data_IF_093974262472
#
_entry.id   IF_093974262472
#
_cell.length_a   1.000
_cell.length_b   1.000
_cell.length_c   1.000
_cell.angle_alpha   90.00
_cell.angle_beta   90.00
_cell.angle_gamma   90.00
#
_symmetry.space_group_name_H-M   'P 1'
#
loop_
_entity.id
_entity.type
_entity.pdbx_description
1 polymer ?
#
# COMPACT_ATOMS: atom_id res chain seq x y z
N UNK A 1 -3.98 18.81 -57.15
CA UNK A 1 -4.05 18.31 -56.10
C UNK A 1 -3.88 18.12 -55.25
N UNK A 2 -4.75 18.68 -53.98
CA UNK A 2 -4.45 18.84 -52.47
C UNK A 2 -4.18 17.08 -51.99
N UNK A 3 -3.18 17.95 -51.24
CA UNK A 3 -2.70 16.66 -49.87
C UNK A 3 -3.81 16.38 -49.20
N UNK A 4 -4.41 15.44 -48.86
CA UNK A 4 -4.83 15.12 -47.49
C UNK A 4 -3.90 14.95 -46.67
N UNK A 5 -4.13 15.85 -45.08
CA UNK A 5 -3.09 15.84 -44.17
C UNK A 5 -4.49 14.57 -43.65
N UNK A 6 -3.75 13.75 -43.24
CA UNK A 6 -4.16 12.65 -42.39
C UNK A 6 -4.20 13.35 -41.12
N UNK A 7 -5.64 13.76 -40.23
CA UNK A 7 -5.93 13.74 -39.20
C UNK A 7 -5.41 12.21 -38.17
N UNK A 8 -4.00 12.52 -37.85
CA UNK A 8 -3.77 11.67 -36.21
C UNK A 8 -4.56 11.96 -35.35
N UNK A 9 -5.62 10.98 -35.41
CA UNK A 9 -6.81 11.02 -34.01
C UNK A 9 -5.52 10.62 -33.07
N UNK A 10 -5.71 11.49 -32.07
CA UNK A 10 -4.79 11.16 -30.75
C UNK A 10 -5.68 10.28 -30.00
N UNK A 11 -5.31 9.64 -29.79
CA UNK A 11 -6.04 7.99 -28.87
C UNK A 11 -5.99 8.95 -27.46
N UNK A 12 -6.96 8.57 -27.18
CA UNK A 12 -7.19 9.83 -25.31
C UNK A 12 -5.85 8.84 -24.36
N UNK A 13 -5.66 9.78 -24.12
CA UNK A 13 -4.19 9.50 -22.93
C UNK A 13 -5.05 8.44 -21.96
N UNK A 14 -4.55 6.84 -21.75
CA UNK A 14 -4.83 6.40 -20.83
C UNK A 14 -4.60 6.64 -19.47
N UNK A 15 -5.41 6.89 -19.12
CA UNK A 15 -5.65 7.44 -17.66
C UNK A 15 -5.03 5.97 -16.50
N UNK A 16 -4.03 6.35 -15.49
CA UNK A 16 -3.34 5.08 -15.02
C UNK A 16 -3.89 5.63 -13.31
N UNK A 17 -4.20 4.11 -12.45
CA UNK A 17 -4.26 4.24 -10.85
C UNK A 17 -3.32 3.52 -10.71
N UNK A 18 -2.48 4.28 -9.46
CA UNK A 18 -1.33 3.78 -8.69
C UNK A 18 -2.13 3.21 -7.19
N UNK A 19 -1.85 1.62 -7.44
CA UNK A 19 -2.78 0.87 -6.29
C UNK A 19 -2.21 0.98 -4.95
N UNK A 20 -0.17 1.11 -5.16
CA UNK A 20 0.71 0.67 -4.43
C UNK A 20 1.46 1.56 -4.02
N UNK A 21 0.96 2.88 -3.17
CA UNK A 21 1.67 4.10 -2.83
C UNK A 21 2.27 3.78 -1.16
N UNK A 22 3.55 3.47 -0.78
CA UNK A 22 3.49 4.62 0.53
C UNK A 22 3.94 5.90 0.81
N UNK A 23 3.62 6.41 1.58
CA UNK A 23 4.03 7.74 1.76
C UNK A 23 5.22 7.77 2.07
N UNK A 24 5.79 8.83 1.19
CA UNK A 24 7.61 8.82 1.49
C UNK A 24 7.61 10.60 1.26
N UNK A 25 7.11 10.82 2.10
CA UNK A 25 7.40 12.90 2.37
C UNK A 25 8.57 12.91 3.33
N UNK A 26 9.11 14.19 3.62
CA UNK A 26 10.49 14.32 4.40
C UNK A 26 9.51 14.17 5.60
N UNK A 27 8.23 14.40 6.15
CA UNK A 27 7.88 14.10 7.46
C UNK A 27 7.54 12.29 7.71
N UNK A 28 7.57 11.68 7.01
CA UNK A 28 7.26 9.79 7.14
C UNK A 28 8.91 9.55 6.98
N UNK A 29 9.71 10.24 6.15
CA UNK A 29 11.37 10.00 6.64
C UNK A 29 11.95 10.57 7.99
N UNK A 30 11.41 11.89 8.32
CA UNK A 30 12.33 12.16 9.68
C UNK A 30 11.72 11.58 10.49
N UNK A 31 10.67 10.98 10.71
CA UNK A 31 9.46 10.07 11.84
C UNK A 31 10.36 8.47 12.01
N UNK A 32 11.18 8.07 10.74
CA UNK A 32 11.12 6.67 10.63
C UNK A 32 9.86 6.04 10.30
N UNK A 33 9.32 6.71 9.77
CA UNK A 33 7.54 5.83 9.62
C UNK A 33 7.86 5.06 8.15
N UNK A 34 9.24 5.31 7.66
CA UNK A 34 9.54 4.12 6.19
C UNK A 34 10.45 2.96 6.72
N UNK A 35 10.23 2.21 5.67
CA UNK A 35 11.37 0.77 6.14
C UNK A 35 12.67 1.03 5.22
N UNK A 36 13.00 2.02 4.13
CA UNK A 36 13.70 2.59 3.67
C UNK A 36 15.43 2.61 4.56
N UNK A 37 15.93 1.92 4.55
CA UNK A 37 17.35 2.75 4.81
C UNK A 37 17.99 2.67 3.80
N UNK A 38 19.28 3.04 3.63
CA UNK A 38 20.50 3.53 2.80
C UNK A 38 20.61 2.03 2.34
N UNK A 39 20.56 1.00 2.48
CA UNK A 39 20.87 -0.42 1.94
C UNK A 39 19.77 -0.75 0.37
N UNK A 40 18.56 -0.78 0.84
CA UNK A 40 17.04 -0.80 0.35
C UNK A 40 17.58 0.27 -0.77
N UNK A 41 17.25 1.62 -0.35
CA UNK A 41 17.76 3.14 -1.37
C UNK A 41 17.94 2.36 -2.62
N UNK A 42 19.86 2.02 -2.41
CA UNK A 42 20.79 1.20 -3.48
C UNK A 42 20.42 0.37 -3.91
N UNK A 43 19.68 -0.79 -3.07
CA UNK A 43 19.21 -2.11 -3.95
C UNK A 43 18.00 -1.44 -5.17
N UNK A 44 17.12 -0.70 -4.64
CA UNK A 44 16.20 -0.15 -6.06
C UNK A 44 16.20 1.45 -6.87
N UNK A 45 17.75 1.51 -6.75
CA UNK A 45 18.71 2.27 -7.40
C UNK A 45 17.64 3.88 -7.34
N UNK A 46 16.85 3.79 -5.86
CA UNK A 46 16.28 5.30 -5.76
C UNK A 46 17.36 6.46 -5.92
N UNK A 47 17.35 7.36 -6.89
CA UNK A 47 18.07 8.53 -7.01
C UNK A 47 18.23 9.49 -5.35
N UNK A 48 19.42 9.89 -5.65
CA UNK A 48 19.75 10.21 -4.39
C UNK A 48 19.19 11.89 -4.18
N UNK A 49 18.55 12.64 -4.61
CA UNK A 49 17.61 13.66 -4.06
C UNK A 49 15.94 13.22 -3.65
N UNK A 50 16.23 11.97 -3.86
CA UNK A 50 14.92 11.42 -3.36
C UNK A 50 15.07 10.69 -1.57
N UNK A 51 16.28 10.60 -1.58
CA UNK A 51 16.39 9.73 -0.22
C UNK A 51 15.60 10.54 1.21
N UNK A 52 15.51 11.69 0.94
CA UNK A 52 15.16 12.64 2.15
C UNK A 52 13.35 12.52 2.09
N UNK A 53 12.87 12.08 1.06
CA UNK A 53 11.79 12.07 0.71
C UNK A 53 11.37 12.94 -0.48
N UNK A 54 9.78 12.77 -1.02
CA UNK A 54 9.91 13.69 -2.11
C UNK A 54 8.32 14.41 -1.62
N UNK A 55 8.32 15.47 -1.91
CA UNK A 55 6.66 16.51 -0.50
C UNK A 55 5.57 15.92 -2.47
N UNK A 56 4.89 16.16 -1.59
CA UNK A 56 3.29 15.60 -1.87
C UNK A 56 3.26 16.64 -3.01
N UNK A 57 3.32 17.91 -3.24
CA UNK A 57 3.38 18.75 -4.78
C UNK A 57 4.56 18.47 -5.59
N UNK A 58 5.52 17.69 -5.04
CA UNK A 58 6.44 16.86 -5.89
C UNK A 58 6.06 15.79 -6.69
N UNK A 59 5.13 15.08 -5.96
CA UNK A 59 4.64 13.49 -6.12
C UNK A 59 3.46 13.66 -7.35
N UNK A 60 2.50 14.97 -6.73
CA UNK A 60 1.25 15.10 -7.48
C UNK A 60 2.23 15.58 -9.20
N UNK A 61 3.43 16.49 -8.80
CA UNK A 61 3.66 16.79 -10.65
C UNK A 61 4.23 15.18 -11.51
N UNK A 62 4.57 14.44 -10.41
CA UNK A 62 5.49 13.63 -10.91
C UNK A 62 4.32 12.56 -11.54
N UNK A 63 3.03 12.31 -10.78
CA UNK A 63 1.42 11.64 -11.42
C UNK A 63 1.24 12.10 -12.63
N UNK A 64 1.31 13.22 -12.44
CA UNK A 64 0.33 14.22 -13.78
C UNK A 64 1.81 14.26 -15.09
N UNK A 65 2.97 13.88 -14.70
CA UNK A 65 3.89 13.51 -16.17
C UNK A 65 3.97 12.01 -16.49
N UNK A 66 3.65 10.83 -15.51
CA UNK A 66 3.40 10.01 -15.87
C UNK A 66 1.50 9.41 -16.31
N UNK A 67 1.01 10.44 -16.29
CA UNK A 67 -0.87 10.35 -16.29
C UNK A 67 -1.39 9.39 -15.69
N UNK A 68 -0.90 9.30 -14.52
CA UNK A 68 -1.45 8.66 -13.14
C UNK A 68 -2.47 9.86 -12.69
N UNK A 69 -3.81 9.05 -12.50
CA UNK A 69 -4.71 10.12 -12.34
C UNK A 69 -5.26 10.08 -10.74
N UNK A 70 -5.00 8.86 -9.76
CA UNK A 70 -5.02 8.84 -8.60
C UNK A 70 -3.91 7.34 -8.07
N UNK A 71 -3.83 7.55 -6.68
CA UNK A 71 -2.63 6.76 -6.35
C UNK A 71 -3.30 6.35 -4.59
N UNK A 72 -3.37 4.89 -4.49
CA UNK A 72 -3.73 4.42 -3.18
C UNK A 72 -2.30 4.64 -2.42
N UNK A 73 -2.85 5.50 -1.29
CA UNK A 73 -2.46 5.73 -0.38
C UNK A 73 -2.09 4.45 0.45
N UNK A 74 -0.96 3.99 1.07
CA UNK A 74 -1.30 3.05 2.16
C UNK A 74 -0.62 3.46 3.41
N UNK A 75 -1.61 3.47 4.34
CA UNK A 75 -1.66 3.84 5.95
C UNK A 75 -0.65 2.72 6.57
N UNK A 76 0.41 2.50 6.39
CA UNK A 76 1.32 1.43 6.83
C UNK A 76 1.41 0.62 7.99
N UNK A 77 1.50 -0.59 8.38
CA UNK A 77 1.77 -1.32 9.33
C UNK A 77 2.29 -2.33 9.09
N UNK A 78 3.51 -2.29 9.08
CA UNK A 78 4.53 -3.58 8.34
C UNK A 78 5.82 -4.03 10.16
N UNK A 79 5.30 -5.14 10.41
CA UNK A 79 6.23 -5.81 11.57
C UNK A 79 5.03 -5.54 12.76
N UNK A 80 5.22 -6.55 13.86
CA UNK A 80 4.86 -6.47 15.19
C UNK A 80 4.97 -5.69 15.32
N UNK A 81 4.12 -4.95 16.74
CA UNK A 81 4.55 -3.60 17.89
C UNK A 81 5.50 -3.56 18.47
N UNK A 82 6.28 -3.00 18.29
CA UNK A 82 7.48 -2.46 19.54
C UNK A 82 8.46 -3.97 19.04
N UNK A 83 8.60 -4.27 17.82
CA UNK A 83 9.95 -4.84 17.55
C UNK A 83 10.78 -4.31 16.53
N UNK A 84 11.93 -4.23 16.84
CA UNK A 84 12.63 -3.55 16.33
C UNK A 84 12.95 -3.35 14.90
N UNK A 85 12.75 -3.22 14.13
CA UNK A 85 12.55 -2.29 12.43
C UNK A 85 11.14 -2.12 11.94
N UNK A 86 9.98 -2.55 12.77
CA UNK A 86 8.57 -2.29 12.86
C UNK A 86 8.37 -0.86 12.50
N UNK A 87 7.61 -0.58 11.34
CA UNK A 87 7.66 1.47 11.26
C UNK A 87 5.77 1.10 11.14
N UNK A 88 5.27 1.83 11.35
CA UNK A 88 3.47 2.59 11.07
C UNK A 88 3.64 4.02 10.52
N UNK A 89 2.60 4.25 9.29
CA UNK A 89 2.07 5.32 9.13
C UNK A 89 0.69 5.09 9.86
N UNK A 90 0.28 6.31 10.78
CA UNK A 90 -1.11 6.63 11.00
C UNK A 90 -1.66 6.56 10.34
N UNK A 91 -3.04 6.28 10.58
CA UNK A 91 -4.26 6.17 9.48
C UNK A 91 -4.66 7.47 9.32
N UNK A 92 -5.00 8.38 10.54
CA UNK A 92 -4.87 9.51 10.53
C UNK A 92 -4.06 10.90 9.47
N UNK A 93 -2.62 10.13 9.06
CA UNK A 93 -1.62 10.93 8.69
C UNK A 93 -1.83 10.68 7.14
N UNK A 94 -2.12 9.77 6.54
CA UNK A 94 -2.60 9.28 5.54
C UNK A 94 -4.41 9.82 4.99
N UNK A 95 -4.92 9.85 5.80
CA UNK A 95 -6.30 10.41 5.76
C UNK A 95 -5.90 12.03 5.53
N UNK A 96 -5.08 12.62 6.01
CA UNK A 96 -5.19 14.12 5.66
C UNK A 96 -4.57 14.32 4.73
N UNK A 97 -3.60 13.83 3.87
CA UNK A 97 -3.47 13.93 2.68
C UNK A 97 -4.47 13.15 1.85
N UNK A 98 -5.64 12.70 2.02
CA UNK A 98 -6.82 12.12 1.03
C UNK A 98 -7.52 13.49 1.21
N UNK A 99 -7.73 14.28 2.71
CA UNK A 99 -8.65 15.31 2.62
C UNK A 99 -8.08 16.39 1.70
N UNK A 100 -6.84 16.36 1.85
CA UNK A 100 -5.96 17.62 1.41
C UNK A 100 -6.36 17.38 -0.66
N UNK A 101 -5.99 15.98 -1.04
CA UNK A 101 -6.57 15.73 -2.43
C UNK A 101 -7.26 14.95 -2.54
N UNK A 102 -8.78 15.10 -2.49
CA UNK A 102 -9.47 14.22 -2.33
C UNK A 102 -10.26 13.32 -3.59
N UNK A 103 -9.46 13.86 -4.98
CA UNK A 103 -9.37 13.68 -6.23
C UNK A 103 -8.55 12.65 -6.41
N UNK A 104 -7.55 12.76 -5.88
CA UNK A 104 -5.84 12.58 -6.48
C UNK A 104 -5.32 11.43 -5.56
N UNK A 105 -6.03 10.91 -4.22
CA UNK A 105 -5.52 9.52 -3.32
C UNK A 105 -7.13 9.39 -2.74
N UNK A 106 -6.85 8.38 -2.41
CA UNK A 106 -7.54 7.56 -1.40
C UNK A 106 -6.93 6.38 -0.50
N UNK A 107 -7.24 6.17 0.67
CA UNK A 107 -6.21 5.54 1.74
C UNK A 107 -6.69 3.95 1.56
N UNK A 108 -5.77 2.87 1.86
CA UNK A 108 -5.57 1.80 2.35
C UNK A 108 -4.95 1.43 3.83
N UNK A 109 -6.08 1.04 4.54
CA UNK A 109 -5.61 0.71 5.94
C UNK A 109 -5.00 -0.64 6.08
N UNK A 110 -3.04 0.08 6.37
CA UNK A 110 -2.66 -1.45 6.83
C UNK A 110 -3.35 -2.45 8.36
N UNK A 111 -2.78 -3.41 7.84
CA UNK A 111 -3.41 -4.15 9.18
C UNK A 111 -2.27 -5.17 9.66
N UNK A 112 -2.27 -5.34 11.05
CA UNK A 112 -1.16 -6.00 11.63
C UNK A 112 -2.06 -6.95 12.37
N UNK A 113 -1.92 -8.40 12.18
CA UNK A 113 -3.06 -9.20 12.60
C UNK A 113 -2.64 -9.95 14.00
N UNK A 114 -1.42 -9.42 14.60
CA UNK A 114 -1.26 -9.47 15.59
C UNK A 114 -1.71 -8.77 17.24
N UNK A 115 -2.54 -7.51 16.69
CA UNK A 115 -3.25 -6.69 17.54
C UNK A 115 -4.65 -7.46 17.57
N UNK A 116 -5.22 -8.27 17.25
CA UNK A 116 -6.43 -9.45 17.16
C UNK A 116 -8.02 -8.05 17.31
N UNK A 117 -8.57 -8.15 18.20
CA UNK A 117 -9.49 -7.02 17.99
C UNK A 117 -9.80 -5.62 18.05
N UNK A 118 -7.84 -4.99 18.51
CA UNK A 118 -7.88 -3.70 18.81
C UNK A 118 -7.74 -3.50 16.62
N UNK A 119 -6.95 -4.20 16.17
CA UNK A 119 -6.97 -4.38 14.65
C UNK A 119 -8.07 -4.14 14.06
N UNK A 120 -9.66 -5.34 14.27
CA UNK A 120 -10.63 -4.74 13.34
C UNK A 120 -11.78 -3.54 14.10
N UNK A 121 -11.26 -2.94 15.16
CA UNK A 121 -11.84 -1.88 15.32
C UNK A 121 -11.20 -0.39 14.56
N UNK A 122 -9.95 -0.71 14.23
CA UNK A 122 -8.98 0.28 13.49
C UNK A 122 -9.27 0.77 12.08
N UNK A 123 -9.76 -1.18 11.56
CA UNK A 123 -10.02 -1.13 10.31
C UNK A 123 -11.70 -0.34 10.07
N UNK A 124 -12.59 -0.74 11.05
CA UNK A 124 -13.67 -0.28 11.76
C UNK A 124 -13.50 1.37 11.29
N UNK A 125 -12.70 2.19 12.27
CA UNK A 125 -12.10 3.72 11.98
C UNK A 125 -11.42 3.89 10.67
N UNK A 126 -11.04 3.33 10.23
CA UNK A 126 -10.34 3.52 8.59
C UNK A 126 -11.41 4.09 7.43
N UNK A 127 -12.54 3.18 7.58
CA UNK A 127 -13.79 2.64 6.70
C UNK A 127 -14.06 3.64 6.92
N UNK A 128 -15.22 3.77 7.89
CA UNK A 128 -16.07 4.34 8.47
C UNK A 128 -16.23 6.13 8.72
N UNK A 129 -14.98 6.49 9.12
CA UNK A 129 -14.75 7.77 9.86
C UNK A 129 -13.84 8.17 8.88
N UNK A 130 -13.01 7.56 8.18
CA UNK A 130 -11.90 8.34 7.20
C UNK A 130 -12.06 8.29 5.85
N UNK A 131 -12.90 7.08 5.40
CA UNK A 131 -13.00 7.21 4.26
C UNK A 131 -12.43 6.05 3.62
N UNK A 132 -11.56 4.98 3.83
CA UNK A 132 -10.73 4.63 3.53
C UNK A 132 -11.17 3.33 2.37
N UNK A 133 -10.66 3.37 1.08
CA UNK A 133 -11.35 2.57 0.34
C UNK A 133 -11.03 0.56 0.65
N UNK A 134 -10.15 0.47 1.18
CA UNK A 134 -9.65 -1.13 1.00
C UNK A 134 -8.74 -1.01 2.10
N UNK A 135 -8.08 -2.69 2.32
CA UNK A 135 -7.32 -3.13 3.45
C UNK A 135 -6.11 -3.39 2.65
N UNK A 136 -4.66 -3.59 3.50
CA UNK A 136 -3.62 -3.51 2.89
C UNK A 136 -2.83 -4.76 3.96
N UNK A 137 -2.14 -5.35 3.62
CA UNK A 137 -1.55 -6.89 3.67
C UNK A 137 -0.03 -6.77 3.80
N UNK A 138 0.97 -6.91 4.62
CA UNK A 138 2.38 -7.75 3.84
C UNK A 138 2.89 -8.84 5.04
N UNK A 139 2.30 -9.93 4.33
CA UNK A 139 2.74 -11.24 5.18
C UNK A 139 3.97 -11.46 5.51
N UNK A 140 4.99 -11.28 4.68
CA UNK A 140 6.29 -11.09 5.07
C UNK A 140 6.86 -10.52 6.32
N UNK A 141 5.81 -9.64 6.62
CA UNK A 141 6.79 -8.48 7.67
C UNK A 141 6.32 -9.39 9.23
N UNK A 142 5.31 -9.82 9.15
CA UNK A 142 5.13 -10.95 10.28
C UNK A 142 5.16 -12.21 10.05
N UNK A 143 6.27 -12.61 9.03
CA UNK A 143 6.44 -14.22 8.85
C UNK A 143 5.08 -15.17 8.72
N UNK A 144 3.82 -14.88 8.90
CA UNK A 144 2.74 -15.20 8.64
C UNK A 144 1.75 -15.32 7.27
N UNK A 145 1.86 -16.65 6.74
CA UNK A 145 1.27 -16.44 5.62
C UNK A 145 -0.01 -16.40 5.45
N UNK A 146 -0.43 -16.08 4.22
CA UNK A 146 -2.20 -15.22 4.39
C UNK A 146 -3.06 -16.07 4.95
N UNK A 147 -3.10 -17.66 4.61
CA UNK A 147 -4.11 -18.37 5.22
C UNK A 147 -3.76 -18.61 6.79
N UNK A 148 -3.16 -18.01 7.65
CA UNK A 148 -3.20 -18.11 8.82
C UNK A 148 -3.89 -17.69 9.57
N UNK A 149 -4.53 -18.59 10.43
CA UNK A 149 -5.68 -18.31 11.37
C UNK A 149 -5.85 -17.05 11.64
N UNK A 150 -4.83 -16.53 12.50
CA UNK A 150 -4.97 -15.19 13.00
C UNK A 150 -5.14 -14.45 11.58
N UNK A 151 -5.22 -14.46 10.49
CA UNK A 151 -5.54 -13.43 9.30
C UNK A 151 -7.49 -13.31 9.03
N UNK A 152 -7.80 -14.22 9.65
CA UNK A 152 -9.02 -14.85 9.02
C UNK A 152 -10.44 -13.65 9.74
N UNK A 153 -10.15 -13.01 10.85
CA UNK A 153 -11.12 -12.41 11.64
C UNK A 153 -10.88 -10.54 10.71
N UNK A 154 -9.35 -10.73 10.11
CA UNK A 154 -9.34 -9.25 8.97
C UNK A 154 -10.24 -9.82 7.95
N UNK A 155 -9.78 -10.72 7.31
CA UNK A 155 -10.95 -11.05 5.28
C UNK A 155 -12.34 -10.94 6.46
N UNK A 156 -12.51 -11.80 7.49
CA UNK A 156 -14.13 -11.30 7.48
C UNK A 156 -14.69 -9.93 7.74
N UNK A 157 -14.06 -9.47 8.30
CA UNK A 157 -14.02 -8.06 8.81
C UNK A 157 -14.27 -7.42 7.77
N UNK A 158 -13.19 -7.49 6.50
CA UNK A 158 -12.98 -6.83 5.26
C UNK A 158 -14.43 -7.18 4.53
N UNK A 159 -15.02 -8.92 4.33
CA UNK A 159 -16.44 -8.45 3.66
C UNK A 159 -17.23 -8.07 4.41
N UNK A 160 -17.51 -7.86 5.66
CA UNK A 160 -18.22 -7.42 6.06
C UNK A 160 -18.56 -5.76 5.78
N UNK A 161 -17.76 -4.93 5.85
CA UNK A 161 -17.41 -3.28 5.31
C UNK A 161 -17.47 -3.64 3.65
N UNK A 162 -17.83 -4.76 2.89
CA UNK A 162 -17.27 -4.73 1.63
C UNK A 162 -16.06 -4.04 0.92
N UNK A 163 -15.34 -3.95 1.41
CA UNK A 163 -13.96 -3.01 1.35
C UNK A 163 -12.55 -4.41 0.27
N UNK A 164 -11.65 -4.43 -0.23
CA UNK A 164 -10.96 -5.24 -1.17
C UNK A 164 -10.10 -5.59 0.31
N UNK A 165 -9.54 -6.16 -0.13
CA UNK A 165 -7.79 -6.47 1.02
C UNK A 165 -6.75 -6.90 -0.45
N UNK A 166 -5.41 -5.69 -0.36
CA UNK A 166 -4.41 -6.08 -1.48
C UNK A 166 -3.56 -6.39 -0.13
N UNK A 167 -2.86 -7.62 -0.58
CA UNK A 167 -1.58 -8.57 -0.07
C UNK A 167 -0.16 -8.20 -0.97
N UNK A 168 0.99 -8.24 -0.46
CA UNK A 168 2.28 -8.21 -0.92
C UNK A 168 2.56 -9.57 -1.46
N UNK A 169 2.28 -10.37 -1.93
CA UNK A 169 2.95 -11.76 -2.22
C UNK A 169 3.67 -12.17 -3.46
N UNK A 170 4.57 -12.89 -3.22
CA UNK A 170 5.62 -13.53 -4.22
C UNK A 170 7.00 -12.90 -3.79
N UNK A 171 7.84 -12.74 -5.01
CA UNK A 171 9.45 -12.61 -4.04
C UNK A 171 9.63 -11.28 -3.60
N UNK A 172 10.01 -10.85 -2.13
CA UNK A 172 10.23 -9.41 -2.01
C UNK A 172 11.47 -9.05 -2.00
N UNK A 173 11.86 -7.75 -2.23
CA UNK A 173 12.95 -7.06 -1.96
C UNK A 173 13.39 -7.50 -0.67
N UNK A 174 14.49 -7.50 -0.11
CA UNK A 174 14.72 -8.03 1.26
C UNK A 174 15.82 -7.22 1.59
N UNK A 175 15.56 -6.41 2.27
CA UNK A 175 16.57 -5.31 2.53
C UNK A 175 17.77 -6.55 3.79
N UNK A 176 17.22 -7.16 4.44
CA UNK A 176 18.24 -8.11 5.51
C UNK A 176 18.00 -9.68 5.12
N UNK A 177 18.83 -10.10 4.63
CA UNK A 177 18.88 -11.87 4.32
C UNK A 177 18.49 -12.34 5.29
N UNK A 178 18.64 -12.18 6.94
CA UNK A 178 18.08 -12.68 7.76
C UNK A 178 16.75 -13.15 7.80
N UNK A 179 15.95 -12.13 7.56
CA UNK A 179 14.60 -11.92 8.19
C UNK A 179 13.89 -12.36 6.76
N UNK A 180 14.42 -13.09 5.56
CA UNK A 180 13.83 -13.59 4.58
C UNK A 180 12.94 -15.07 4.81
N UNK A 181 11.88 -14.77 4.55
CA UNK A 181 10.57 -15.71 4.90
C UNK A 181 9.81 -15.54 3.27
N UNK A 182 10.66 -16.41 2.48
CA UNK A 182 9.87 -16.13 1.11
C UNK A 182 8.74 -17.21 1.14
N UNK A 183 8.76 -18.41 2.05
CA UNK A 183 7.80 -19.49 1.67
C UNK A 183 6.79 -18.60 2.76
N UNK A 184 6.40 -17.48 2.91
CA UNK A 184 4.93 -17.06 3.88
C UNK A 184 4.45 -16.19 2.60
N UNK A 185 5.17 -15.82 1.48
CA UNK A 185 4.44 -14.46 0.63
C UNK A 185 4.67 -15.57 -0.78
N UNK A 186 3.86 -16.69 -0.61
CA UNK A 186 3.64 -17.29 -2.00
C UNK A 186 2.56 -17.14 -2.50
N UNK A 187 2.20 -16.67 -3.78
CA UNK A 187 0.74 -16.47 -4.13
C UNK A 187 0.03 -17.71 -3.70
N UNK A 188 -0.08 -19.07 -3.74
CA UNK A 188 -0.49 -20.34 -4.22
C UNK A 188 -1.15 -20.14 -2.69
N UNK A 189 -0.80 -19.39 -1.52
CA UNK A 189 -1.45 -19.80 -0.37
C UNK A 189 -2.77 -18.74 -0.04
N UNK A 190 -2.80 -17.93 -1.37
CA UNK A 190 -4.39 -17.12 -1.60
C UNK A 190 -5.61 -18.34 -1.92
N UNK A 191 -5.13 -19.04 -2.45
CA UNK A 191 -5.83 -20.11 -3.25
C UNK A 191 -7.19 -20.53 -1.76
N UNK A 192 -6.67 -20.97 -0.46
CA UNK A 192 -7.35 -21.18 0.84
C UNK A 192 -7.97 -20.52 0.82
N UNK A 193 -7.28 -18.92 1.38
CA UNK A 193 -8.09 -17.49 1.76
C UNK A 193 -9.47 -17.37 0.53
N UNK A 194 -9.05 -17.62 -0.71
CA UNK A 194 -9.75 -17.58 -1.76
C UNK A 194 -11.71 -18.49 -2.04
N UNK A 195 -11.27 -19.74 -1.19
CA UNK A 195 -12.05 -20.55 -0.91
C UNK A 195 -12.70 -20.27 0.59
N UNK A 196 -12.00 -20.18 1.06
CA UNK A 196 -12.67 -19.83 2.71
C UNK A 196 -13.55 -18.14 2.89
N UNK A 197 -13.40 -17.59 1.88
CA UNK A 197 -13.75 -16.23 1.78
C UNK A 197 -14.57 -15.94 0.32
N UNK A 198 -15.13 -16.51 0.06
CA UNK A 198 -15.38 -16.21 -1.77
C UNK A 198 -16.05 -14.93 -1.97
N UNK A 199 -16.37 -13.81 -1.06
CA UNK A 199 -17.04 -12.81 -1.08
C UNK A 199 -15.87 -11.44 -0.68
N UNK A 200 -14.68 -12.04 -0.82
CA UNK A 200 -13.60 -11.15 -0.28
C UNK A 200 -13.18 -10.68 -1.55
N UNK A 201 -12.78 -9.57 -1.91
CA UNK A 201 -11.97 -8.46 -2.72
C UNK A 201 -11.01 -8.43 -2.73
#
# INVERSE_FOLDING_TARGET
>A
MPSTVEEESEMPAVQAIDIVVNAFTPREVQNGQTGFDVNFMRQVRMPEDMHGGVSIEDYLRRMDAAGVERSLLIAVRAGERNWKGSFEIPYDQIAAYCDQYPDRFSGLAGVDPTRGVEQLKDLDYAVNELGFVGAHFYPHWYRMPPDAPLCYPIYARCVELDIPIMMQVGQNLIYQKEVRLPSVAKPILLDQVAIDFPDLK
#
